data_IF_948685269164
#
_entry.id   IF_948685269164
#
_cell.length_a   1.000
_cell.length_b   1.000
_cell.length_c   1.000
_cell.angle_alpha   90.00
_cell.angle_beta   90.00
_cell.angle_gamma   90.00
#
_symmetry.space_group_name_H-M   'P 1'
#
loop_
_entity.id
_entity.type
_entity.pdbx_description
1 polymer ?
#
# COMPACT_ATOMS: atom_id res chain seq x y z
N UNK A 1 42.12 4.68 -3.61
CA UNK A 1 41.90 2.95 -2.85
C UNK A 1 40.86 2.22 -3.20
N UNK A 2 41.38 1.29 -3.74
CA UNK A 2 40.72 0.00 -4.34
C UNK A 2 39.01 0.46 -4.76
N UNK A 3 38.74 0.97 -6.00
CA UNK A 3 37.67 1.00 -6.46
C UNK A 3 37.68 -0.75 -7.25
N UNK A 4 37.54 -1.87 -6.57
CA UNK A 4 36.75 -2.91 -7.00
C UNK A 4 35.70 -2.75 -7.40
N UNK A 5 35.23 -2.02 -8.53
CA UNK A 5 33.73 -2.65 -8.53
C UNK A 5 33.28 -3.73 -9.24
N UNK A 6 32.50 -4.17 -8.41
CA UNK A 6 31.78 -5.72 -8.58
C UNK A 6 32.29 -6.44 -10.32
N UNK A 7 33.00 -7.23 -10.59
CA UNK A 7 32.90 -8.03 -11.94
C UNK A 7 31.61 -8.53 -11.49
N UNK A 8 31.03 -7.91 -12.79
CA UNK A 8 29.30 -8.13 -13.15
C UNK A 8 30.09 -9.57 -14.29
N UNK A 9 29.63 -11.05 -13.44
CA UNK A 9 30.43 -12.44 -14.42
C UNK A 9 28.71 -12.35 -14.80
N UNK A 10 29.00 -12.12 -16.28
CA UNK A 10 27.42 -12.47 -17.14
C UNK A 10 27.32 -13.70 -16.84
N UNK A 11 26.14 -13.61 -15.46
CA UNK A 11 25.58 -15.13 -15.28
C UNK A 11 24.20 -15.23 -15.88
N UNK A 12 24.02 -16.51 -16.37
CA UNK A 12 22.55 -16.54 -17.12
C UNK A 12 21.78 -16.65 -16.01
N UNK A 13 20.40 -15.74 -16.18
CA UNK A 13 19.43 -15.52 -15.31
C UNK A 13 18.53 -16.81 -15.26
N UNK A 14 18.70 -17.69 -14.19
CA UNK A 14 17.78 -18.54 -13.78
C UNK A 14 16.28 -18.78 -14.74
N UNK A 15 15.65 -19.90 -14.89
CA UNK A 15 14.26 -20.14 -15.20
C UNK A 15 13.49 -19.45 -14.49
N UNK A 16 13.74 -19.27 -13.31
CA UNK A 16 12.88 -18.49 -12.30
C UNK A 16 13.07 -16.96 -12.41
N UNK A 17 14.06 -16.50 -12.37
CA UNK A 17 14.38 -14.79 -12.75
C UNK A 17 13.65 -14.42 -14.35
N UNK A 18 13.59 -15.36 -15.05
CA UNK A 18 12.75 -15.27 -15.95
C UNK A 18 11.16 -15.25 -15.77
N UNK A 19 10.30 -15.18 -15.16
CA UNK A 19 9.11 -15.21 -14.91
C UNK A 19 9.12 -13.43 -14.89
N UNK A 20 7.68 -13.07 -15.60
CA UNK A 20 7.84 -11.30 -15.33
C UNK A 20 6.91 -11.40 -14.08
N UNK A 21 7.09 -10.20 -13.25
CA UNK A 21 6.43 -10.10 -12.42
C UNK A 21 4.98 -10.40 -11.98
N UNK A 22 4.41 -9.59 -13.19
CA UNK A 22 3.05 -10.32 -12.99
C UNK A 22 2.43 -11.22 -12.70
N UNK A 23 3.42 -12.44 -13.01
CA UNK A 23 3.14 -13.79 -12.71
C UNK A 23 2.95 -14.07 -11.36
N UNK A 24 4.22 -13.47 -10.36
CA UNK A 24 4.26 -13.99 -8.95
C UNK A 24 3.26 -12.53 -8.37
N UNK A 25 2.93 -11.72 -8.84
CA UNK A 25 1.92 -11.01 -8.11
C UNK A 25 0.64 -11.78 -8.13
N UNK A 26 -0.11 -12.60 -9.46
CA UNK A 26 -0.79 -13.36 -9.50
C UNK A 26 -1.08 -14.88 -8.64
N UNK A 27 -0.04 -15.61 -8.69
CA UNK A 27 0.19 -16.34 -7.60
C UNK A 27 0.25 -16.16 -6.11
N UNK A 28 0.80 -15.15 -5.82
CA UNK A 28 0.01 -14.90 -4.87
C UNK A 28 -0.96 -14.53 -4.23
N UNK A 29 -1.59 -13.23 -5.29
CA UNK A 29 -2.70 -13.11 -4.98
C UNK A 29 -4.28 -14.73 -4.87
N UNK A 30 -3.87 -15.68 -5.64
CA UNK A 30 -5.02 -16.66 -5.95
C UNK A 30 -3.89 -18.08 -4.91
N UNK A 31 -3.01 -18.08 -4.02
CA UNK A 31 -2.69 -18.54 -2.48
C UNK A 31 -3.61 -18.01 -1.71
N UNK A 32 -3.58 -16.41 -1.45
CA UNK A 32 -4.17 -15.78 -0.48
C UNK A 32 -5.65 -15.90 -0.58
N UNK A 33 -6.41 -15.91 -1.88
CA UNK A 33 -7.44 -16.00 -1.94
C UNK A 33 -8.25 -17.46 -1.72
N UNK A 34 -7.46 -18.56 -2.36
CA UNK A 34 -8.01 -19.91 -2.25
C UNK A 34 -7.74 -20.06 -0.41
N UNK A 35 -6.79 -19.79 0.18
CA UNK A 35 -6.60 -19.97 1.24
C UNK A 35 -7.78 -18.97 2.05
N UNK A 36 -8.14 -17.79 1.74
CA UNK A 36 -8.93 -16.97 2.65
C UNK A 36 -10.40 -17.62 2.45
N UNK A 37 -10.34 -18.49 1.57
CA UNK A 37 -11.91 -18.74 1.09
C UNK A 37 -12.51 -20.28 2.16
N UNK A 38 -10.96 -21.12 2.11
CA UNK A 38 -10.86 -22.77 2.48
C UNK A 38 -10.75 -22.64 4.40
N UNK A 39 -9.90 -20.98 4.67
CA UNK A 39 -10.35 -20.98 5.84
C UNK A 39 -11.19 -19.75 6.49
N UNK A 40 -12.19 -19.50 5.69
CA UNK A 40 -12.98 -18.38 6.09
C UNK A 40 -12.62 -17.17 6.99
N UNK A 41 -11.23 -16.97 6.58
CA UNK A 41 -10.15 -15.88 7.55
C UNK A 41 -11.31 -14.70 7.90
N UNK A 42 -12.00 -13.92 7.14
CA UNK A 42 -13.28 -12.98 7.61
C UNK A 42 -13.47 -13.26 8.81
N UNK A 43 -13.82 -14.46 8.73
CA UNK A 43 -15.15 -14.74 10.07
C UNK A 43 -14.03 -14.57 11.32
N UNK A 44 -12.67 -14.37 11.47
CA UNK A 44 -11.81 -14.01 12.50
C UNK A 44 -11.92 -12.89 12.87
N UNK A 45 -12.13 -11.97 11.75
CA UNK A 45 -11.59 -10.84 12.20
C UNK A 45 -12.89 -9.50 12.93
N UNK A 46 -13.06 -9.47 14.18
CA UNK A 46 -14.43 -8.77 14.63
C UNK A 46 -14.46 -7.07 13.35
N UNK A 47 -13.43 -6.51 13.81
CA UNK A 47 -13.56 -5.41 13.33
C UNK A 47 -13.37 -5.45 11.73
N UNK A 48 -13.50 -6.10 10.73
CA UNK A 48 -14.00 -6.09 9.45
C UNK A 48 -14.95 -6.62 9.09
N UNK A 49 -15.71 -7.30 10.07
CA UNK A 49 -17.69 -8.10 10.46
C UNK A 49 -18.17 -6.67 10.40
N UNK A 50 -17.69 -5.82 11.91
CA UNK A 50 -18.48 -4.34 12.33
C UNK A 50 -18.60 -3.54 11.22
N UNK A 51 -17.39 -3.39 10.24
CA UNK A 51 -17.13 -2.81 9.35
C UNK A 51 -18.56 -3.11 7.86
N UNK A 52 -18.00 -4.57 7.68
CA UNK A 52 -19.20 -5.08 7.13
C UNK A 52 -20.38 -4.67 6.90
N UNK A 53 -20.99 -4.66 8.55
CA UNK A 53 -22.34 -4.49 8.64
C UNK A 53 -22.69 -2.80 8.27
N UNK A 54 -21.62 -1.94 8.87
CA UNK A 54 -22.02 -0.75 8.16
C UNK A 54 -22.10 -0.20 6.97
N UNK A 55 -21.82 -0.84 5.94
CA UNK A 55 -21.34 -0.99 4.77
C UNK A 55 -23.04 -1.25 4.25
N UNK A 56 -23.24 -2.55 4.80
CA UNK A 56 -24.31 -3.15 4.10
C UNK A 56 -25.94 -2.31 4.57
N UNK A 57 -25.51 -1.96 5.57
CA UNK A 57 -26.60 -1.07 6.29
C UNK A 57 -26.42 0.53 5.11
N UNK A 58 -25.75 1.19 4.99
CA UNK A 58 -24.97 1.77 3.61
C UNK A 58 -26.06 1.63 2.48
N UNK A 59 -25.92 0.71 2.17
CA UNK A 59 -26.14 -0.01 0.92
C UNK A 59 -27.46 -0.23 0.84
N UNK A 60 -28.48 -0.65 1.48
CA UNK A 60 -29.44 -0.57 1.73
C UNK A 60 -30.21 0.30 1.94
N UNK A 61 -30.13 1.37 3.05
CA UNK A 61 -30.44 2.47 2.97
C UNK A 61 -30.40 3.05 1.71
N UNK A 62 -29.71 3.29 1.03
CA UNK A 62 -28.81 4.01 0.00
C UNK A 62 -28.14 5.25 1.20
N UNK A 63 -27.84 5.34 2.27
CA UNK A 63 -26.90 5.94 3.23
C UNK A 63 -25.44 6.45 2.41
N UNK A 64 -25.62 7.62 2.96
CA UNK A 64 -23.83 8.15 2.54
C UNK A 64 -23.18 8.76 3.79
N UNK A 65 -23.81 8.27 4.69
CA UNK A 65 -23.25 8.76 6.50
C UNK A 65 -21.79 8.74 6.44
N UNK A 66 -21.32 9.15 6.92
CA UNK A 66 -19.64 8.92 6.81
C UNK A 66 -19.31 7.45 8.04
N UNK A 67 -20.34 7.55 8.74
CA UNK A 67 -19.81 6.40 10.03
C UNK A 67 -19.77 5.38 9.15
N UNK A 68 -20.58 5.09 8.44
CA UNK A 68 -21.38 3.93 7.46
C UNK A 68 -20.15 3.45 6.19
N UNK A 69 -19.30 4.74 5.48
CA UNK A 69 -18.69 4.16 4.61
C UNK A 69 -17.14 4.36 5.28
N UNK A 70 -16.51 4.86 6.38
CA UNK A 70 -15.60 5.29 7.09
C UNK A 70 -15.76 4.75 8.30
N UNK A 71 -14.92 3.50 8.58
CA UNK A 71 -14.71 2.88 9.66
C UNK A 71 -13.66 3.12 10.56
N UNK A 72 -13.92 3.17 11.67
CA UNK A 72 -12.34 3.59 12.82
C UNK A 72 -12.15 2.81 13.94
N UNK A 73 -10.95 3.16 14.00
CA UNK A 73 -10.32 3.75 13.78
C UNK A 73 -9.03 4.31 12.17
N UNK A 74 -9.62 3.70 11.52
CA UNK A 74 -9.04 3.29 10.42
C UNK A 74 -9.43 4.75 9.29
N UNK A 75 -8.92 5.69 10.31
CA UNK A 75 -9.75 6.72 9.08
C UNK A 75 -8.91 7.24 7.90
N UNK A 76 -9.77 7.77 6.95
CA UNK A 76 -9.26 8.03 5.64
C UNK A 76 -9.50 7.12 4.69
N UNK A 77 -8.64 6.44 4.83
CA UNK A 77 -8.17 5.07 3.98
C UNK A 77 -9.41 3.76 3.94
N UNK A 78 -10.26 3.58 5.00
CA UNK A 78 -11.38 3.03 4.95
C UNK A 78 -12.29 3.38 3.65
N UNK A 79 -12.08 4.79 3.06
CA UNK A 79 -13.52 4.97 2.49
C UNK A 79 -13.02 4.25 0.95
N UNK A 80 -11.76 4.84 0.47
CA UNK A 80 -11.21 3.61 -0.58
C UNK A 80 -11.58 2.75 -0.44
N UNK A 81 -11.45 1.60 0.42
CA UNK A 81 -11.60 0.34 0.20
C UNK A 81 -13.13 -0.08 0.84
N UNK A 82 -14.04 0.76 0.98
CA UNK A 82 -15.32 0.94 1.08
C UNK A 82 -16.25 0.82 -0.48
N UNK A 83 -15.42 2.01 -0.68
CA UNK A 83 -16.18 1.91 -1.89
C UNK A 83 -15.47 1.01 -3.31
N UNK A 84 -14.22 0.39 -3.28
CA UNK A 84 -13.60 -0.92 -3.65
C UNK A 84 -14.91 -2.38 -3.06
N UNK A 85 -15.26 -2.27 -2.08
CA UNK A 85 -15.59 -3.00 -1.71
C UNK A 85 -17.65 -3.42 -2.21
N UNK A 86 -17.80 -1.97 -2.72
CA UNK A 86 -19.11 -1.70 -3.36
C UNK A 86 -18.99 -2.41 -4.64
N UNK A 87 -17.79 -2.38 -5.47
CA UNK A 87 -17.95 -2.94 -6.90
C UNK A 87 -17.97 -4.13 -6.83
N UNK A 88 -17.06 -5.48 -5.02
CA UNK A 88 -17.65 -6.76 -5.45
C UNK A 88 -18.93 -7.24 -4.80
N UNK A 89 -19.67 -6.60 -4.87
CA UNK A 89 -21.19 -6.98 -4.37
C UNK A 89 -21.85 -7.84 -4.94
N UNK A 90 -21.80 -8.25 -6.57
CA UNK A 90 -21.54 -9.60 -7.02
C UNK A 90 -21.17 -10.41 -6.76
N UNK A 91 -20.24 -10.27 -6.10
CA UNK A 91 -19.37 -11.59 -5.66
C UNK A 91 -19.63 -12.34 -4.22
N UNK A 92 -20.59 -11.48 -3.41
CA UNK A 92 -20.41 -11.91 -2.01
C UNK A 92 -20.71 -13.35 -1.69
N UNK A 93 -21.44 -13.90 -2.89
CA UNK A 93 -21.38 -15.56 -2.44
C UNK A 93 -20.73 -16.39 -2.12
N UNK A 94 -19.20 -15.96 -2.78
CA UNK A 94 -17.80 -16.67 -2.53
C UNK A 94 -17.31 -16.08 -1.50
N UNK A 95 -17.02 -14.83 -1.20
CA UNK A 95 -16.30 -14.08 -0.50
C UNK A 95 -17.02 -13.02 -0.01
N UNK A 96 -16.96 -12.56 1.27
CA UNK A 96 -17.52 -10.65 1.47
C UNK A 96 -16.91 -9.81 0.82
N UNK A 97 -17.35 -8.63 0.36
CA UNK A 97 -17.00 -7.84 -0.66
C UNK A 97 -15.84 -7.32 0.31
N UNK A 98 -15.48 -7.12 1.37
CA UNK A 98 -14.44 -6.09 1.82
C UNK A 98 -13.28 -7.15 1.53
N UNK A 99 -13.40 -8.62 2.03
CA UNK A 99 -12.28 -9.21 1.59
C UNK A 99 -11.97 -9.57 0.11
N UNK A 100 -12.98 -9.10 -0.36
CA UNK A 100 -12.69 -8.75 -1.91
C UNK A 100 -11.31 -7.85 -2.18
N UNK A 101 -12.07 -6.53 -2.08
CA UNK A 101 -11.32 -5.19 -1.89
C UNK A 101 -10.21 -5.30 -0.96
N UNK A 102 -9.47 -5.76 0.42
CA UNK A 102 -8.24 -6.35 1.47
C UNK A 102 -7.75 -6.84 -0.30
N UNK A 103 -7.99 -8.07 -0.75
CA UNK A 103 -7.40 -9.11 -1.51
C UNK A 103 -6.68 -8.50 -2.84
N UNK A 104 -7.44 -7.26 -3.09
CA UNK A 104 -6.99 -6.74 -4.53
C UNK A 104 -5.44 -5.29 -3.63
N UNK A 105 -6.42 -5.15 -2.34
CA UNK A 105 -5.18 -4.41 -1.96
C UNK A 105 -3.74 -4.64 -1.78
N UNK A 106 -4.09 -5.71 -1.13
CA UNK A 106 -2.47 -6.68 -0.67
C UNK A 106 -1.90 -7.14 -2.01
N UNK A 107 -2.58 -7.23 -3.13
CA UNK A 107 -2.13 -7.63 -4.78
C UNK A 107 -1.63 -6.10 -4.84
N UNK A 108 -2.27 -5.18 -5.19
CA UNK A 108 -1.31 -3.98 -5.14
C UNK A 108 0.00 -3.96 -3.87
N UNK A 109 0.04 -3.58 -2.97
CA UNK A 109 1.07 -3.81 -2.22
C UNK A 109 1.88 -4.44 -2.91
N UNK A 110 1.83 -5.84 -2.49
CA UNK A 110 2.73 -6.70 -3.52
C UNK A 110 3.39 -6.27 -4.67
N UNK A 111 2.55 -5.97 -5.84
CA UNK A 111 3.31 -5.55 -6.96
C UNK A 111 4.53 -4.34 -7.12
N UNK A 112 3.81 -3.44 -6.03
CA UNK A 112 4.64 -2.49 -5.92
C UNK A 112 5.80 -2.84 -4.45
N UNK A 113 5.92 -3.70 -3.67
CA UNK A 113 6.61 -4.43 -3.25
C UNK A 113 8.17 -4.84 -4.03
N UNK A 114 7.57 -5.58 -4.60
CA UNK A 114 8.07 -6.65 -5.86
C UNK A 114 8.95 -5.70 -6.67
N UNK A 115 8.35 -4.91 -7.63
CA UNK A 115 9.08 -3.64 -8.58
C UNK A 115 9.93 -3.29 -7.99
N UNK A 116 9.78 -2.58 -6.57
CA UNK A 116 10.59 -1.80 -6.05
C UNK A 116 12.23 -2.69 -5.86
N UNK A 117 12.04 -3.98 -4.94
CA UNK A 117 12.99 -4.93 -4.73
C UNK A 117 13.96 -5.59 -6.09
N UNK A 118 13.28 -5.14 -6.95
CA UNK A 118 13.76 -5.71 -8.31
C UNK A 118 14.59 -4.58 -8.79
N UNK A 119 14.16 -3.48 -8.61
CA UNK A 119 14.89 -2.04 -9.14
C UNK A 119 16.45 -2.45 -8.18
N UNK A 120 16.11 -2.54 -6.74
CA UNK A 120 16.56 -1.69 -5.72
C UNK A 120 17.69 -3.06 -5.55
N UNK A 121 17.40 -4.36 -5.34
CA UNK A 121 18.50 -5.31 -5.25
C UNK A 121 18.95 -6.56 -6.36
N UNK A 122 19.85 -7.01 -5.89
CA UNK A 122 20.43 -8.27 -6.89
C UNK A 122 19.69 -8.71 -7.16
N UNK A 123 19.77 -9.73 -8.60
CA UNK A 123 18.47 -10.39 -9.18
C UNK A 123 17.79 -12.07 -7.68
N UNK A 124 18.82 -12.26 -7.47
CA UNK A 124 18.63 -13.58 -6.46
C UNK A 124 17.70 -12.68 -5.15
N UNK A 125 17.86 -11.65 -4.36
CA UNK A 125 17.73 -11.01 -3.52
C UNK A 125 16.42 -10.36 -3.53
N UNK A 126 16.15 -10.00 -5.11
CA UNK A 126 14.45 -9.63 -5.59
C UNK A 126 13.87 -10.85 -5.80
N UNK A 127 14.05 -11.67 -6.20
CA UNK A 127 13.75 -13.61 -6.46
C UNK A 127 12.99 -14.23 -5.12
N UNK A 128 14.34 -13.86 -4.05
CA UNK A 128 13.96 -14.78 -3.05
C UNK A 128 12.74 -13.71 -1.85
N UNK A 129 13.03 -12.61 -2.17
CA UNK A 129 11.75 -11.61 -1.44
C UNK A 129 10.95 -11.82 -2.21
N UNK A 130 10.42 -12.27 -3.69
CA UNK A 130 9.52 -12.30 -4.54
C UNK A 130 8.61 -13.81 -3.97
N UNK A 131 8.79 -14.70 -3.91
CA UNK A 131 8.97 -16.02 -3.27
C UNK A 131 8.47 -15.87 -1.95
N UNK A 132 9.14 -15.03 -1.14
CA UNK A 132 8.81 -14.67 0.29
C UNK A 132 7.50 -14.14 0.43
N UNK A 133 7.13 -13.31 -0.60
CA UNK A 133 5.80 -12.47 -0.52
C UNK A 133 4.90 -12.82 -0.58
N UNK A 134 4.77 -14.35 -2.10
CA UNK A 134 3.85 -15.08 -2.89
C UNK A 134 3.52 -16.18 -1.77
N UNK A 135 4.50 -16.83 -0.95
CA UNK A 135 4.13 -18.07 -0.16
C UNK A 135 3.67 -17.03 1.21
N UNK A 136 4.35 -16.39 1.85
CA UNK A 136 4.46 -15.58 3.05
C UNK A 136 4.67 -16.30 4.08
N UNK A 137 4.64 -15.70 5.35
CA UNK A 137 5.07 -16.69 6.52
C UNK A 137 3.23 -17.23 6.49
N UNK A 138 2.97 -18.44 7.02
CA UNK A 138 1.81 -18.61 7.38
C UNK A 138 0.88 -17.87 8.14
N UNK A 139 1.49 -16.94 8.76
CA UNK A 139 0.79 -16.05 9.93
C UNK A 139 0.35 -14.64 8.99
N UNK A 140 0.70 -14.39 8.11
CA UNK A 140 0.67 -13.43 6.90
C UNK A 140 -0.58 -13.76 5.82
N UNK A 141 -0.74 -15.25 5.25
CA UNK A 141 -1.66 -15.67 4.65
C UNK A 141 -3.21 -15.01 4.76
N UNK A 142 -3.74 -15.21 6.21
CA UNK A 142 -4.76 -14.22 6.36
C UNK A 142 -4.69 -12.81 6.06
N UNK A 143 -4.02 -12.12 6.21
CA UNK A 143 -3.58 -10.61 6.03
C UNK A 143 -4.29 -10.25 4.79
N UNK A 144 -3.96 -11.22 3.36
CA UNK A 144 -4.46 -11.03 1.83
C UNK A 144 -6.05 -10.84 1.81
N UNK A 145 -6.91 -11.47 2.95
CA UNK A 145 -8.46 -11.33 2.99
C UNK A 145 -9.12 -10.84 4.37
N UNK A 146 -8.10 -10.23 5.23
CA UNK A 146 -8.74 -9.69 6.18
C UNK A 146 -8.15 -8.67 5.98
N UNK A 147 -9.46 -7.34 6.07
CA UNK A 147 -8.69 -6.01 6.43
C UNK A 147 -8.56 -5.83 8.14
N UNK A 148 -7.42 -6.16 8.34
CA UNK A 148 -7.03 -6.19 9.96
C UNK A 148 -6.80 -4.51 10.04
N UNK A 149 -7.38 -3.42 9.49
CA UNK A 149 -7.48 -1.98 9.66
C UNK A 149 -6.30 -1.94 8.47
N UNK A 150 -5.92 -0.95 7.99
CA UNK A 150 -5.23 -0.32 6.63
C UNK A 150 -3.55 -0.20 7.03
N UNK A 151 -2.99 -1.15 8.08
CA UNK A 151 -1.43 -1.71 8.21
C UNK A 151 -0.96 -2.21 7.33
N UNK A 152 -1.84 -3.15 6.71
CA UNK A 152 -1.36 -3.99 5.60
C UNK A 152 -1.30 -3.28 4.65
N UNK A 153 -2.31 -2.15 4.30
CA UNK A 153 -2.37 -1.33 2.83
C UNK A 153 -1.08 -0.33 2.94
N UNK A 154 -0.42 -0.11 4.42
CA UNK A 154 0.62 0.85 4.20
C UNK A 154 1.87 -0.20 4.65
N UNK A 155 2.27 -1.78 4.58
CA UNK A 155 3.34 -2.34 4.59
C UNK A 155 4.29 -1.83 3.30
N UNK A 156 3.55 -1.27 2.59
CA UNK A 156 4.77 -1.24 1.17
C UNK A 156 5.14 0.48 1.39
N UNK A 157 4.77 1.25 2.39
CA UNK A 157 5.54 2.73 2.50
C UNK A 157 7.18 2.85 2.58
N UNK A 158 7.50 1.91 3.55
CA UNK A 158 8.81 1.49 3.59
C UNK A 158 9.86 1.41 1.87
N UNK A 159 8.70 0.72 1.21
CA UNK A 159 9.77 0.43 -0.01
C UNK A 159 9.70 1.58 -1.08
N UNK A 160 8.36 3.01 -0.63
CA UNK A 160 8.51 3.85 -1.54
C UNK A 160 9.66 4.73 -0.83
N UNK A 161 9.95 4.40 0.56
CA UNK A 161 10.72 5.36 0.64
C UNK A 161 12.44 5.16 0.28
N UNK A 162 12.34 3.50 0.19
CA UNK A 162 13.77 2.87 -0.55
C UNK A 162 13.53 3.31 -2.17
N UNK A 163 12.10 3.52 -3.06
CA UNK A 163 12.35 4.47 -4.39
C UNK A 163 13.00 6.03 -4.50
N UNK A 164 11.77 6.34 -3.14
CA UNK A 164 12.35 7.74 -3.26
C UNK A 164 14.25 8.02 -2.68
N UNK A 165 14.78 7.73 -2.24
CA UNK A 165 15.89 7.35 -1.97
C UNK A 165 16.70 7.33 -3.21
N UNK A 166 16.16 6.36 -4.30
CA UNK A 166 17.26 5.83 -5.70
C UNK A 166 17.14 7.23 -6.64
N UNK A 167 15.95 8.34 -6.06
CA UNK A 167 15.52 9.02 -6.89
C UNK A 167 14.57 10.41 -6.29
N UNK A 168 15.65 11.23 -5.15
CA UNK A 168 14.70 11.65 -4.69
C UNK A 168 14.62 13.02 -5.68
N UNK A 169 15.55 13.67 -6.84
CA UNK A 169 14.67 15.06 -7.26
C UNK A 169 14.60 14.89 -8.36
N UNK A 170 14.19 13.50 -8.56
CA UNK A 170 13.20 13.47 -10.35
C UNK A 170 11.70 13.99 -9.98
N UNK A 171 11.16 13.60 -9.04
CA UNK A 171 9.80 14.11 -8.73
C UNK A 171 9.27 14.10 -7.75
N UNK A 172 9.62 14.89 -6.86
CA UNK A 172 9.13 15.92 -5.38
C UNK A 172 7.58 15.84 -5.19
N UNK A 173 7.48 16.57 -6.35
CA UNK A 173 5.74 16.53 -6.16
C UNK A 173 5.08 15.46 -5.90
N UNK A 174 5.24 14.36 -6.66
CA UNK A 174 4.61 13.02 -6.93
C UNK A 174 4.90 12.10 -5.73
N UNK A 175 6.18 12.63 -5.39
CA UNK A 175 6.55 11.79 -4.07
C UNK A 175 5.93 11.78 -2.88
N UNK A 176 5.91 13.36 -2.63
CA UNK A 176 4.52 14.40 -2.00
C UNK A 176 3.36 13.64 -2.32
N UNK A 177 2.58 13.67 -3.56
CA UNK A 177 1.26 13.29 -3.51
C UNK A 177 1.53 11.66 -2.95
N UNK A 178 2.21 10.81 -3.04
CA UNK A 178 1.70 9.46 -2.85
C UNK A 178 2.08 9.45 -1.09
N UNK A 179 2.43 10.14 -0.66
CA UNK A 179 3.03 10.46 1.18
C UNK A 179 2.15 11.01 2.13
N UNK A 180 1.05 11.49 1.19
CA UNK A 180 0.15 12.50 1.82
C UNK A 180 -1.02 11.33 1.33
N UNK A 181 -1.34 11.02 0.42
CA UNK A 181 -2.19 9.48 -0.22
C UNK A 181 -2.14 8.70 1.33
N UNK A 182 -0.63 8.08 1.57
CA UNK A 182 -0.39 6.94 2.74
C UNK A 182 -0.60 7.55 3.85
N UNK A 183 -0.65 8.53 4.34
CA UNK A 183 -1.09 9.97 5.26
C UNK A 183 -2.35 9.17 5.48
N UNK A 184 -3.35 9.43 4.72
CA UNK A 184 -4.19 9.23 4.67
C UNK A 184 -5.04 7.10 4.66
N UNK A 185 -3.93 6.45 4.54
CA UNK A 185 -4.27 4.86 5.03
C UNK A 185 -3.52 4.73 6.48
N UNK A 186 -2.76 5.78 6.85
CA UNK A 186 -2.06 5.38 8.05
C UNK A 186 -1.08 6.30 8.68
N UNK A 187 -1.53 7.58 9.33
CA UNK A 187 -1.20 8.50 10.06
C UNK A 187 0.79 8.56 10.30
N UNK A 188 0.96 6.95 10.65
CA UNK A 188 2.07 6.58 10.99
C UNK A 188 3.43 7.06 9.63
N UNK A 189 2.52 6.75 8.41
CA UNK A 189 3.33 7.65 7.43
C UNK A 189 3.68 9.03 7.24
N UNK A 190 3.48 9.66 7.90
CA UNK A 190 3.40 10.93 7.85
C UNK A 190 4.98 10.95 8.91
N UNK A 191 5.60 9.96 9.21
CA UNK A 191 7.46 9.88 9.08
C UNK A 191 8.01 9.37 7.95
N UNK A 192 7.11 10.05 6.99
CA UNK A 192 7.85 10.07 5.70
C UNK A 192 8.58 11.18 5.33
N UNK A 193 7.54 12.35 6.00
CA UNK A 193 7.74 13.64 6.14
C UNK A 193 9.23 14.18 6.24
N UNK A 194 9.47 13.89 7.47
CA UNK A 194 11.13 14.22 8.17
C UNK A 194 12.46 13.33 8.16
N UNK A 195 11.88 12.20 7.04
CA UNK A 195 12.57 11.10 6.39
C UNK A 195 13.07 11.77 5.32
N UNK A 196 12.40 11.98 4.36
CA UNK A 196 12.56 12.95 3.10
C UNK A 196 12.86 14.06 2.97
N UNK A 197 12.98 14.89 3.79
CA UNK A 197 13.70 16.38 4.61
C UNK A 197 14.97 16.03 4.49
N UNK A 198 14.99 15.13 6.02
CA UNK A 198 16.47 14.99 6.07
C UNK A 198 17.22 14.66 5.30
N UNK A 199 16.83 13.76 3.86
CA UNK A 199 17.48 13.08 3.10
C UNK A 199 17.80 14.29 2.10
N UNK A 200 16.80 15.31 1.71
CA UNK A 200 17.21 15.94 0.81
C UNK A 200 18.13 17.09 1.18
N UNK A 201 17.90 17.29 2.98
CA UNK A 201 19.28 18.19 3.53
C UNK A 201 20.85 17.39 3.38
N UNK A 202 20.43 16.11 3.55
CA UNK A 202 22.04 15.17 3.52
C UNK A 202 22.64 15.05 2.07
N UNK A 203 22.02 15.95 0.48
CA UNK A 203 22.34 15.60 -0.93
C UNK A 203 23.51 16.67 -0.78
N UNK A 204 24.42 16.04 -1.99
CA UNK A 204 25.03 17.00 -2.37
C UNK A 204 24.64 18.44 -3.46
N UNK A 205 23.19 18.57 -3.34
CA UNK A 205 22.66 20.13 -4.15
C UNK A 205 23.21 21.26 -3.54
N UNK A 206 22.73 22.48 -3.85
CA UNK A 206 22.78 23.27 -3.43
C UNK A 206 21.42 23.79 -2.92
N UNK A 207 21.59 24.58 -1.59
CA UNK A 207 20.84 25.01 -0.70
C UNK A 207 19.10 25.62 -1.56
N UNK A 208 19.30 26.23 -2.32
CA UNK A 208 18.44 26.52 -3.49
C UNK A 208 17.85 25.71 -3.69
N UNK A 209 18.38 24.78 -4.07
CA UNK A 209 17.78 23.34 -5.08
C UNK A 209 16.96 22.63 -4.24
N UNK A 210 17.99 21.97 -3.09
CA UNK A 210 17.36 21.59 -1.19
C UNK A 210 15.74 21.86 -1.35
N UNK A 211 15.67 23.10 -0.79
CA UNK A 211 14.67 23.91 -0.07
C UNK A 211 13.70 24.19 -1.97
N UNK A 212 13.55 23.89 -2.85
CA UNK A 212 12.74 23.97 -4.16
C UNK A 212 12.23 22.02 -3.88
N UNK A 213 13.20 21.35 -3.58
CA UNK A 213 12.42 20.15 -3.68
C UNK A 213 11.43 19.64 -2.17
N UNK A 214 11.82 20.32 -1.06
CA UNK A 214 10.77 20.39 -0.48
C UNK A 214 9.81 20.86 -0.14
N UNK A 215 9.69 22.02 -0.81
CA UNK A 215 8.50 22.89 -0.99
C UNK A 215 7.92 22.07 -1.99
N UNK A 216 8.31 21.14 -3.06
CA UNK A 216 7.26 20.53 -4.01
C UNK A 216 6.95 19.49 -3.11
N UNK A 217 7.46 18.83 -2.51
CA UNK A 217 7.27 17.38 -2.14
C UNK A 217 6.25 18.25 -0.99
N UNK A 218 6.51 18.71 0.02
CA UNK A 218 5.59 18.88 1.18
C UNK A 218 3.95 19.80 0.15
N UNK A 219 3.88 20.35 -0.55
CA UNK A 219 3.24 20.99 -1.46
C UNK A 219 2.42 19.29 -2.05
N UNK A 220 2.56 18.41 -2.42
CA UNK A 220 2.33 17.36 -2.83
C UNK A 220 1.76 16.47 -1.79
N UNK A 221 2.38 16.75 -0.52
CA UNK A 221 2.13 15.72 0.63
C UNK A 221 0.64 16.25 0.60
N UNK A 222 0.21 17.93 0.86
CA UNK A 222 -1.21 18.50 1.35
C UNK A 222 -2.14 18.15 0.12
N UNK A 223 -1.09 18.26 -0.78
CA UNK A 223 -2.41 17.60 -2.79
C UNK A 223 -3.09 15.88 -2.06
N UNK A 224 -2.18 15.28 -1.75
CA UNK A 224 -2.31 13.75 -1.61
C UNK A 224 -2.92 13.64 -0.28
N UNK A 225 -2.93 14.46 1.00
CA UNK A 225 -3.81 14.30 2.16
C UNK A 225 -5.34 15.24 1.65
N UNK A 226 -5.43 15.78 0.90
CA UNK A 226 -6.44 17.03 0.71
C UNK A 226 -8.18 15.87 1.07
N UNK A 227 -7.96 15.02 -0.11
CA UNK A 227 -9.43 14.32 0.57
C UNK A 227 -10.15 13.46 1.46
N UNK A 228 -8.55 13.30 2.63
CA UNK A 228 -9.14 13.14 4.10
C UNK A 228 -9.64 14.38 4.60
N UNK A 229 -8.99 15.30 4.65
CA UNK A 229 -9.24 16.77 5.08
C UNK A 229 -10.30 17.13 4.59
N UNK A 230 -10.65 16.84 3.33
CA UNK A 230 -12.09 17.62 2.90
C UNK A 230 -12.97 16.43 3.55
N UNK A 231 -13.05 15.22 3.47
CA UNK A 231 -14.21 14.55 3.96
C UNK A 231 -14.27 14.24 5.38
N UNK A 232 -12.82 14.90 6.41
CA UNK A 232 -13.27 15.60 7.57
C UNK A 232 -13.84 17.07 7.93
N UNK A 233 -13.89 17.54 7.79
CA UNK A 233 -13.88 19.20 7.35
C UNK A 233 -15.67 19.03 6.49
N UNK A 234 -16.37 18.25 5.62
CA UNK A 234 -17.45 18.38 5.03
C UNK A 234 -18.64 17.10 5.07
N UNK A 235 -18.28 16.10 5.45
CA UNK A 235 -19.11 14.69 5.26
C UNK A 235 -18.92 14.22 6.94
N UNK A 236 -18.46 14.39 7.71
CA UNK A 236 -18.08 13.99 9.13
C UNK A 236 -19.26 15.21 9.45
N UNK A 237 -20.84 14.81 10.32
CA UNK A 237 -21.48 15.51 11.33
C UNK A 237 -21.58 14.58 12.73
N UNK A 238 -20.48 13.70 12.80
CA UNK A 238 -20.34 13.66 14.22
C UNK A 238 -19.09 13.38 14.71
N UNK A 239 -18.07 13.78 14.77
CA UNK A 239 -17.69 14.40 16.27
C UNK A 239 -17.53 15.75 16.80
#
# INVERSE_FOLDING_TARGET
MVTSGPVQQDRVPTRLERIPWGWWVLLGTVVRGVHGVAAHTWNTSPDQLAWGLGLEDAWRSGGAAYLQWVHYPHEGGSLLLSLLARVFVPLASVMPPLSWAALVADSGCRAVQILVARRSFSPRAALAFTLWTVLAVPLMLPWGTINMGLHALVSFAPFLLLAAVQRPVERPLLLGVGVGALCMLAYDAALLVPAYVGFVWLGASGVQARAGHVLKFLLGAVLGLLPHVLTRLWVDHGF
#
